data_IF_050774555338
#
_entry.id   IF_050774555338
#
_cell.length_a   1.000
_cell.length_b   1.000
_cell.length_c   1.000
_cell.angle_alpha   90.00
_cell.angle_beta   90.00
_cell.angle_gamma   90.00
#
_symmetry.space_group_name_H-M   'P 1'
#
loop_
_entity.id
_entity.type
_entity.pdbx_description
1 polymer ?
#
# COMPACT_ATOMS: atom_id res chain seq x y z
N UNK A 1 16.73 1.44 1.01
CA UNK A 1 16.08 0.89 2.10
C UNK A 1 14.78 1.00 2.58
N UNK A 2 14.75 2.31 2.84
CA UNK A 2 13.26 2.92 3.63
C UNK A 2 12.20 2.54 2.18
N UNK A 3 12.59 3.59 1.12
CA UNK A 3 11.18 3.03 -0.22
C UNK A 3 10.94 1.68 0.12
N UNK A 4 11.78 0.87 0.02
CA UNK A 4 11.50 -0.29 -0.29
C UNK A 4 10.44 -1.16 0.91
N UNK A 5 10.72 -1.23 1.92
CA UNK A 5 10.22 -1.34 3.06
C UNK A 5 8.65 -1.14 3.35
N UNK A 6 8.94 0.00 2.76
CA UNK A 6 7.68 1.00 3.47
C UNK A 6 6.99 0.31 1.72
N UNK A 7 7.08 0.44 0.73
CA UNK A 7 6.23 -0.46 -0.51
C UNK A 7 6.06 -1.77 -0.27
N UNK A 8 7.11 -2.69 0.36
CA UNK A 8 6.37 -4.11 0.66
C UNK A 8 5.43 -4.41 2.36
N UNK A 9 5.79 -3.08 2.89
CA UNK A 9 4.06 -3.33 4.09
C UNK A 9 3.29 -2.94 3.00
N UNK A 10 3.35 -1.64 2.28
CA UNK A 10 1.94 -1.02 1.59
C UNK A 10 1.50 -2.56 1.07
N UNK A 11 1.92 -2.89 0.23
CA UNK A 11 1.24 -4.19 -0.30
C UNK A 11 1.13 -5.17 0.56
N UNK A 12 1.97 -5.49 1.05
CA UNK A 12 1.20 -6.70 2.09
C UNK A 12 -0.42 -6.47 2.72
N UNK A 13 0.01 -5.38 3.34
CA UNK A 13 -1.21 -4.52 3.47
C UNK A 13 -2.57 -4.73 2.97
N UNK A 14 -1.79 -4.04 1.92
CA UNK A 14 -3.20 -4.02 1.03
C UNK A 14 -3.90 -5.28 0.25
N UNK A 15 -2.55 -6.35 0.34
CA UNK A 15 -3.34 -7.96 -0.55
C UNK A 15 -4.16 -8.46 0.56
N UNK A 16 -3.55 -7.96 2.18
CA UNK A 16 -4.38 -8.60 3.26
C UNK A 16 -5.94 -8.11 3.68
N UNK A 17 -6.22 -6.91 3.05
CA UNK A 17 -7.26 -6.04 3.17
C UNK A 17 -8.32 -6.24 1.75
N UNK A 18 -7.36 -6.29 0.31
CA UNK A 18 -8.43 -6.00 -0.60
C UNK A 18 -8.28 -7.78 -1.85
N UNK A 19 -7.06 -8.33 -1.35
CA UNK A 19 -6.69 -9.71 -1.94
C UNK A 19 -7.62 -10.80 -1.80
N UNK A 20 -7.65 -11.61 -3.10
CA UNK A 20 -8.43 -12.22 -3.06
C UNK A 20 -8.86 -13.53 -2.10
N UNK A 21 -8.31 -13.84 -1.04
CA UNK A 21 -7.83 -14.66 0.29
C UNK A 21 -6.45 -13.76 0.84
N UNK A 22 -6.77 -13.58 2.46
CA UNK A 22 -6.33 -13.04 3.12
C UNK A 22 -4.55 -14.52 3.16
N UNK A 23 -3.51 -13.78 3.36
CA UNK A 23 -2.26 -15.06 3.65
C UNK A 23 -2.24 -15.43 5.34
N UNK A 24 -1.92 -16.27 5.32
CA UNK A 24 -1.67 -17.03 7.03
C UNK A 24 -0.14 -16.20 6.74
N UNK A 25 0.44 -16.57 8.35
CA UNK A 25 1.65 -16.59 8.52
C UNK A 25 2.87 -16.50 7.79
N UNK A 26 2.95 -17.90 6.94
CA UNK A 26 3.65 -18.23 6.51
C UNK A 26 4.06 -17.76 5.54
N UNK A 27 2.77 -17.79 4.62
CA UNK A 27 2.69 -16.99 3.31
C UNK A 27 3.24 -15.18 3.74
N UNK A 28 2.86 -14.72 4.28
CA UNK A 28 3.57 -13.14 4.63
C UNK A 28 5.09 -13.56 4.71
N UNK A 29 5.56 -14.19 5.86
CA UNK A 29 7.17 -14.12 6.20
C UNK A 29 7.64 -14.66 4.64
N UNK A 30 7.04 -15.42 3.79
CA UNK A 30 7.23 -16.04 2.28
C UNK A 30 7.51 -14.66 1.10
N UNK A 31 6.42 -14.20 1.51
CA UNK A 31 6.12 -12.95 0.76
C UNK A 31 7.45 -11.91 1.07
N UNK A 32 7.65 -11.20 2.17
CA UNK A 32 8.82 -10.77 2.57
C UNK A 32 10.04 -11.11 2.19
N UNK A 33 10.45 -12.31 2.35
CA UNK A 33 11.48 -13.03 2.12
C UNK A 33 12.05 -13.14 0.53
N UNK A 34 10.60 -12.82 -0.18
CA UNK A 34 11.38 -12.75 -1.37
C UNK A 34 11.50 -11.85 -2.10
N UNK A 35 10.77 -10.75 -1.49
CA UNK A 35 11.32 -9.43 -1.74
C UNK A 35 12.43 -8.97 -0.98
N UNK A 36 12.78 -9.63 -0.27
CA UNK A 36 14.40 -9.52 0.42
C UNK A 36 15.33 -9.92 -0.59
N UNK A 37 15.27 -10.92 -1.65
CA UNK A 37 15.83 -11.46 -2.44
C UNK A 37 16.10 -10.52 -3.82
N UNK A 38 15.50 -9.42 -3.83
CA UNK A 38 15.37 -8.53 -4.80
C UNK A 38 15.98 -7.12 -4.11
N UNK A 39 16.15 -6.61 -2.73
CA UNK A 39 16.57 -5.63 -1.93
C UNK A 39 18.04 -6.21 -2.31
N UNK A 40 18.44 -7.34 -1.77
CA UNK A 40 19.80 -7.63 -1.70
C UNK A 40 20.56 -7.45 -2.85
N UNK A 41 19.51 -8.13 -4.40
CA UNK A 41 20.09 -7.24 -5.41
C UNK A 41 20.31 -5.94 -6.26
N UNK A 42 19.69 -5.48 -5.24
CA UNK A 42 19.97 -3.83 -5.15
C UNK A 42 20.43 -3.48 -4.46
N UNK A 43 21.52 -3.77 -3.58
CA UNK A 43 22.66 -3.88 -2.94
C UNK A 43 22.20 -3.76 -0.95
N UNK A 44 20.96 -4.18 -0.81
CA UNK A 44 20.61 -3.91 0.39
C UNK A 44 21.34 -4.63 1.36
N UNK A 45 22.43 -4.73 2.26
CA UNK A 45 23.07 -5.79 2.85
C UNK A 45 22.36 -6.90 3.50
N UNK A 46 21.23 -6.37 4.35
CA UNK A 46 20.50 -7.24 5.82
C UNK A 46 19.11 -7.10 5.27
N UNK A 47 18.28 -6.99 4.36
CA UNK A 47 16.87 -6.44 4.42
C UNK A 47 15.86 -7.70 4.99
N UNK A 48 14.62 -6.93 5.67
CA UNK A 48 13.82 -7.89 6.72
C UNK A 48 13.10 -9.11 5.75
N UNK A 49 13.58 -10.35 6.82
CA UNK A 49 12.72 -11.40 5.86
C UNK A 49 11.40 -12.11 6.74
N UNK A 50 10.84 -11.37 7.74
CA UNK A 50 9.74 -11.87 8.36
C UNK A 50 8.80 -10.92 7.89
N UNK A 51 7.55 -11.15 8.09
CA UNK A 51 6.72 -9.82 8.57
C UNK A 51 6.87 -9.43 9.95
N UNK A 52 7.25 -9.65 10.73
CA UNK A 52 7.72 -9.33 12.45
C UNK A 52 9.13 -8.30 12.08
N UNK A 53 9.99 -8.57 11.60
CA UNK A 53 11.47 -8.04 10.92
C UNK A 53 10.84 -6.58 10.30
N UNK A 54 10.01 -6.55 9.41
CA UNK A 54 9.91 -5.59 8.79
C UNK A 54 8.98 -4.47 9.27
N UNK A 55 7.97 -4.84 10.37
CA UNK A 55 7.67 -3.77 11.29
C UNK A 55 8.68 -3.67 12.02
N UNK A 56 9.56 -3.93 12.72
CA UNK A 56 10.45 -3.43 13.10
C UNK A 56 11.22 -2.41 12.39
N UNK A 57 11.79 -3.24 11.61
CA UNK A 57 12.43 -2.11 10.49
C UNK A 57 11.41 -0.68 9.90
N UNK A 58 10.59 -0.88 9.95
CA UNK A 58 9.96 0.46 9.81
C UNK A 58 9.57 1.33 11.18
N UNK A 59 9.64 0.72 12.18
CA UNK A 59 9.46 1.56 13.20
C UNK A 59 11.15 1.64 13.71
N UNK A 60 11.78 1.67 13.35
CA UNK A 60 13.59 1.88 13.38
C UNK A 60 13.26 3.49 12.35
N UNK A 61 12.90 3.95 11.81
CA UNK A 61 13.34 4.95 10.92
C UNK A 61 12.07 5.59 11.33
N UNK A 62 11.26 5.63 12.13
CA UNK A 62 10.29 6.70 12.74
C UNK A 62 10.62 7.68 13.29
N UNK A 63 11.94 7.71 14.11
CA UNK A 63 12.42 9.39 14.86
C UNK A 63 12.62 9.82 13.47
N UNK A 64 13.36 9.47 12.33
CA UNK A 64 13.82 10.22 11.38
C UNK A 64 12.73 10.38 10.14
N UNK A 65 11.63 10.42 10.28
CA UNK A 65 10.33 10.91 9.60
C UNK A 65 9.98 11.74 9.62
N UNK A 66 9.95 13.00 8.54
CA UNK A 66 9.24 14.11 8.79
C UNK A 66 7.89 14.29 7.96
N UNK A 67 7.06 14.99 8.06
CA UNK A 67 6.18 15.90 6.88
C UNK A 67 7.09 16.62 6.34
N UNK A 68 8.00 17.06 5.39
CA UNK A 68 8.36 18.13 4.54
C UNK A 68 7.41 18.69 3.92
N UNK A 69 7.50 19.83 3.25
CA UNK A 69 6.95 20.13 2.16
C UNK A 69 6.71 19.77 0.76
N UNK A 70 8.02 19.19 0.47
CA UNK A 70 7.95 18.19 -0.85
C UNK A 70 6.90 16.45 -0.68
N UNK A 71 7.21 16.72 0.55
CA UNK A 71 5.88 15.06 0.94
C UNK A 71 4.60 15.40 1.09
N UNK A 72 4.01 16.72 1.56
CA UNK A 72 2.67 17.22 1.36
C UNK A 72 2.16 17.44 -0.15
N UNK A 73 3.26 18.13 -0.47
CA UNK A 73 3.30 18.47 -2.36
C UNK A 73 2.66 17.34 -3.25
N UNK A 74 3.71 16.01 -2.69
CA UNK A 74 3.74 15.01 -3.07
C UNK A 74 2.26 14.26 -3.22
N UNK A 75 1.58 14.22 -1.84
CA UNK A 75 0.43 13.53 -1.05
C UNK A 75 -0.37 14.46 -1.93
N UNK A 76 -0.28 16.04 -1.97
CA UNK A 76 -1.57 16.88 -2.69
C UNK A 76 -1.62 16.57 -4.14
N UNK A 77 -0.56 16.39 -4.84
CA UNK A 77 -0.19 15.84 -6.30
C UNK A 77 -1.12 14.15 -6.32
N UNK A 78 -0.76 13.26 -5.55
CA UNK A 78 -1.65 12.37 -6.04
C UNK A 78 -2.95 12.16 -5.48
N UNK A 79 -3.30 13.10 -4.24
CA UNK A 79 -4.51 12.96 -4.05
C UNK A 79 -5.94 14.08 -4.50
N UNK A 80 -5.15 15.26 -4.75
CA UNK A 80 -5.93 16.10 -5.18
C UNK A 80 -5.80 16.75 -6.69
N UNK A 81 -4.91 16.88 -7.31
CA UNK A 81 -4.64 17.05 -8.48
C UNK A 81 -3.73 16.14 -9.19
N UNK A 82 -4.49 14.78 -9.06
CA UNK A 82 -3.51 13.55 -10.14
C UNK A 82 -3.72 13.88 -11.98
N UNK A 83 -3.01 13.74 -13.00
CA UNK A 83 -2.91 14.26 -14.14
C UNK A 83 -4.04 13.52 -15.05
N UNK A 84 -4.92 12.99 -14.82
CA UNK A 84 -5.92 12.07 -14.68
C UNK A 84 -7.09 12.53 -16.04
N UNK A 85 -7.60 11.96 -17.26
CA UNK A 85 -9.09 12.09 -17.52
C UNK A 85 -9.95 12.23 -16.54
N UNK A 86 -10.87 13.08 -16.97
CA UNK A 86 -11.76 13.47 -16.39
C UNK A 86 -12.85 11.72 -16.14
N UNK A 87 -12.60 11.21 -16.65
CA UNK A 87 -13.45 9.81 -16.85
C UNK A 87 -12.75 9.05 -15.65
N UNK A 88 -11.43 8.96 -15.70
CA UNK A 88 -10.64 8.10 -14.42
C UNK A 88 -10.66 8.66 -13.34
N UNK A 89 -11.01 9.98 -13.17
CA UNK A 89 -11.40 10.47 -11.83
C UNK A 89 -11.63 9.92 -10.53
N UNK A 90 -12.91 9.54 -10.84
CA UNK A 90 -13.61 8.68 -9.74
C UNK A 90 -12.99 7.34 -9.71
N UNK A 91 -13.01 6.40 -10.51
CA UNK A 91 -12.18 5.36 -10.14
C UNK A 91 -10.67 6.03 -9.14
N UNK A 92 -10.25 6.31 -9.46
CA UNK A 92 -8.70 6.52 -9.12
C UNK A 92 -9.11 7.60 -7.86
N UNK A 93 -10.06 8.51 -7.44
CA UNK A 93 -9.96 8.81 -5.97
C UNK A 93 -10.82 7.55 -4.85
N UNK A 94 -11.60 6.67 -5.63
CA UNK A 94 -11.39 5.92 -4.49
C UNK A 94 -10.21 4.45 -4.53
N UNK A 95 -9.25 4.42 -5.31
CA UNK A 95 -8.20 4.17 -4.66
C UNK A 95 -7.44 4.72 -3.71
N UNK A 96 -7.42 6.12 -4.23
CA UNK A 96 -6.80 7.11 -3.19
C UNK A 96 -7.28 7.02 -1.79
N UNK A 97 -8.49 6.87 -1.76
CA UNK A 97 -9.14 6.97 -0.48
C UNK A 97 -8.45 5.54 0.11
N UNK A 98 -8.63 4.80 -0.35
CA UNK A 98 -8.56 3.06 -0.03
C UNK A 98 -6.76 3.21 0.61
N UNK A 99 -6.05 3.85 -0.44
CA UNK A 99 -4.64 3.76 -0.19
C UNK A 99 -4.06 4.64 1.48
N UNK A 100 -4.89 6.00 1.20
CA UNK A 100 -4.98 6.85 2.71
C UNK A 100 -5.66 6.20 4.19
N UNK A 101 -6.20 5.25 3.82
CA UNK A 101 -7.43 4.35 5.05
C UNK A 101 -6.28 3.59 5.31
N UNK A 102 -5.73 2.89 4.80
CA UNK A 102 -4.42 1.85 5.04
C UNK A 102 -3.40 2.39 5.93
N UNK A 103 -2.78 3.86 5.61
CA UNK A 103 -1.63 4.41 5.99
C UNK A 103 -2.03 4.40 7.67
N UNK A 104 -1.03 3.49 8.84
CA UNK A 104 -1.45 4.17 10.02
C UNK A 104 -1.13 5.69 10.36
N UNK A 105 -1.84 5.95 11.44
CA UNK A 105 -2.23 7.21 12.09
C UNK A 105 -1.00 7.86 12.39
N UNK A 106 0.16 7.34 12.54
CA UNK A 106 1.63 7.68 12.60
C UNK A 106 2.37 8.50 11.42
N UNK A 107 1.99 7.74 10.43
CA UNK A 107 2.17 8.12 8.84
C UNK A 107 1.30 9.50 8.35
N UNK A 108 0.07 9.31 8.71
CA UNK A 108 -1.03 10.48 7.75
C UNK A 108 -0.98 11.96 8.67
N UNK A 109 -0.55 12.06 10.22
CA UNK A 109 -0.84 13.17 10.63
C UNK A 109 0.44 14.34 10.14
N UNK A 110 2.01 13.59 9.76
CA UNK A 110 2.89 14.53 8.98
C UNK A 110 2.56 15.79 7.88
N UNK A 111 1.69 14.11 7.00
CA UNK A 111 1.47 14.79 5.54
C UNK A 111 -0.48 15.31 5.76
N UNK A 112 -0.82 16.11 7.02
CA UNK A 112 -2.04 16.10 6.66
C UNK A 112 -3.38 15.69 6.37
N UNK A 113 -3.04 14.44 6.02
CA UNK A 113 -4.37 13.12 5.56
C UNK A 113 -5.56 13.68 6.53
N UNK A 114 -7.05 13.29 5.97
CA UNK A 114 -7.90 13.56 6.58
C UNK A 114 -7.88 11.75 7.16
N UNK A 115 -8.96 11.83 8.51
CA UNK A 115 -9.04 10.78 8.63
C UNK A 115 -10.29 10.00 8.46
N UNK A 116 -9.51 9.12 7.50
CA UNK A 116 -10.66 8.79 6.56
C UNK A 116 -11.16 7.56 7.44
N UNK A 117 -12.24 7.50 7.92
CA UNK A 117 -12.97 5.87 8.48
C UNK A 117 -12.91 5.31 7.50
N UNK A 118 -11.74 3.73 7.65
CA UNK A 118 -11.90 2.94 7.16
C UNK A 118 -13.59 2.19 6.31
N UNK A 119 -13.46 2.04 4.88
CA UNK A 119 -14.72 2.01 4.33
C UNK A 119 -15.01 0.62 4.58
N UNK A 120 -14.92 0.45 6.08
CA UNK A 120 -14.79 -1.26 6.60
C UNK A 120 -16.29 -0.85 7.35
N UNK A 121 -17.42 -1.13 6.81
CA UNK A 121 -18.11 -2.40 7.76
C UNK A 121 -19.41 -3.03 7.28
N UNK A 122 -19.74 -2.54 5.79
CA UNK A 122 -21.13 -2.76 5.28
C UNK A 122 -21.41 -2.61 3.58
N UNK A 123 -20.66 -2.45 2.98
CA UNK A 123 -20.77 -2.28 1.63
C UNK A 123 -19.40 -2.96 0.59
N UNK A 124 -18.72 -3.65 0.99
CA UNK A 124 -16.95 -3.27 0.28
C UNK A 124 -16.23 -4.69 0.18
N UNK A 125 -16.81 -5.88 0.97
CA UNK A 125 -16.25 -7.42 0.67
C UNK A 125 -16.91 -8.16 -1.06
N UNK A 126 -17.83 -7.45 -1.37
CA UNK A 126 -18.39 -8.00 -2.00
C UNK A 126 -17.95 -7.14 -3.85
N UNK A 127 -17.23 -5.85 -3.71
CA UNK A 127 -17.41 -4.92 -4.45
C UNK A 127 -15.80 -4.73 -5.39
N UNK A 128 -14.60 -4.99 -4.24
CA UNK A 128 -13.42 -5.16 -4.15
C UNK A 128 -13.23 -6.49 -5.06
N UNK A 129 -13.59 -7.73 -5.05
CA UNK A 129 -13.77 -8.77 -5.53
C UNK A 129 -14.09 -8.67 -7.27
N UNK A 130 -15.29 -7.76 -7.05
CA UNK A 130 -16.02 -7.73 -8.61
C UNK A 130 -15.16 -6.83 -9.53
N UNK A 131 -14.43 -5.73 -9.05
CA UNK A 131 -13.42 -5.06 -9.50
C UNK A 131 -12.12 -6.03 -10.20
N UNK A 132 -11.28 -6.40 -9.50
CA UNK A 132 -10.14 -7.34 -9.40
C UNK A 132 -10.72 -8.56 -10.20
N UNK A 133 -11.53 -9.04 -10.66
CA UNK A 133 -12.01 -10.06 -11.02
C UNK A 133 -12.36 -9.29 -12.10
N UNK A 134 -13.10 -8.50 -12.83
CA UNK A 134 -13.45 -7.48 -13.85
C UNK A 134 -11.64 -7.47 -14.96
N UNK A 135 -11.06 -7.10 -13.85
CA UNK A 135 -9.69 -6.82 -14.47
C UNK A 135 -9.06 -7.93 -14.99
N UNK A 136 -8.96 -9.09 -13.94
CA UNK A 136 -8.11 -10.52 -14.16
C UNK A 136 -9.13 -11.38 -15.69
N UNK A 137 -10.90 -11.14 -15.72
CA UNK A 137 -11.40 -11.51 -16.51
C UNK A 137 -10.38 -11.04 -17.94
N UNK A 138 -10.62 -9.52 -18.13
CA UNK A 138 -9.82 -9.01 -18.77
C UNK A 138 -8.54 -9.07 -19.77
N UNK A 139 -8.08 -9.45 -18.39
CA UNK A 139 -6.59 -10.01 -19.00
C UNK A 139 -6.34 -11.28 -19.80
N UNK A 140 -7.53 -12.32 -18.71
CA UNK A 140 -6.85 -13.45 -19.53
C UNK A 140 -7.75 -13.99 -20.85
N UNK A 141 -9.01 -13.12 -21.53
CA UNK A 141 -9.56 -12.91 -22.64
C UNK A 141 -8.42 -12.52 -23.80
N UNK A 142 -7.19 -11.78 -23.42
CA UNK A 142 -6.36 -11.23 -24.49
C UNK A 142 -5.10 -12.36 -24.57
N UNK A 143 -5.10 -13.59 -24.34
CA UNK A 143 -4.44 -14.50 -24.62
C UNK A 143 -5.80 -15.27 -25.68
#
# INVERSE_FOLDING_TARGET
EWVHIAEVDSFLRAHQLYGSAPLDRDECDAYVADTARVACALGVPDPPRTAAALAERIASYRPELEGTTAAREAARFLLITPPLPLLARAPYAALAAAAVAMLPPWARTPLWLPHLPPVESTVVRPTGRVLVGGIRWAMNRAR
#
